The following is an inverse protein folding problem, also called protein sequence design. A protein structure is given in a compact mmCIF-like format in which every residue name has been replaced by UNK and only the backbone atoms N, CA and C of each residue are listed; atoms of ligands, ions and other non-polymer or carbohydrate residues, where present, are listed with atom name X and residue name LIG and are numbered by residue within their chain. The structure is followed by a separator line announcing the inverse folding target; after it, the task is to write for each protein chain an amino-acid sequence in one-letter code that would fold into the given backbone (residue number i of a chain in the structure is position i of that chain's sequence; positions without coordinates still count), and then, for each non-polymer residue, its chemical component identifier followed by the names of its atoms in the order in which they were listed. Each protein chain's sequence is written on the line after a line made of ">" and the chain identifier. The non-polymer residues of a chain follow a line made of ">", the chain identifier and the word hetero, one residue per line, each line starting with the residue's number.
data_IF_794017661042
#
_entry.id   IF_794017661042
#
_cell.length_a   1.000
_cell.length_b   1.000
_cell.length_c   1.000
_cell.angle_alpha   90.00
_cell.angle_beta   90.00
_cell.angle_gamma   90.00
#
_symmetry.space_group_name_H-M   'P 1'
#
loop_
_entity.id
_entity.type
_entity.pdbx_description
1 polymer ?
#
# COMPACT_ATOMS: atom_id res chain seq x y z
N UNK A 1 28.85 23.71 -10.42
CA UNK A 1 27.90 23.98 -9.58
C UNK A 1 26.30 23.71 -10.18
N UNK A 2 26.15 22.74 -11.48
CA UNK A 2 25.07 22.30 -12.00
C UNK A 2 24.59 21.07 -12.60
N UNK A 3 25.25 20.14 -11.13
CA UNK A 3 24.63 19.08 -11.44
C UNK A 3 23.26 18.41 -9.92
N UNK A 4 22.84 19.61 -9.08
CA UNK A 4 22.71 19.79 -7.76
C UNK A 4 20.84 19.93 -8.44
N UNK A 5 20.60 20.86 -9.66
CA UNK A 5 19.14 21.65 -10.12
C UNK A 5 18.51 20.09 -10.81
N UNK A 6 18.98 19.54 -11.46
CA UNK A 6 18.97 18.85 -12.60
C UNK A 6 18.53 17.48 -11.41
N UNK A 7 18.99 16.84 -10.38
CA UNK A 7 18.43 16.04 -9.58
C UNK A 7 17.43 16.91 -8.94
N UNK A 8 17.50 17.52 -8.35
CA UNK A 8 16.32 18.41 -7.46
C UNK A 8 15.22 18.13 -8.31
N UNK A 9 14.92 19.12 -10.07
CA UNK A 9 14.04 18.86 -10.84
C UNK A 9 13.65 17.50 -11.16
N UNK A 10 13.93 16.45 -11.20
CA UNK A 10 13.64 15.22 -11.74
C UNK A 10 13.08 14.89 -10.42
N UNK A 11 13.54 15.11 -9.38
CA UNK A 11 12.64 14.20 -7.99
C UNK A 11 11.11 15.41 -7.97
N UNK A 12 11.50 16.36 -8.07
CA UNK A 12 10.12 17.03 -7.90
C UNK A 12 9.24 16.59 -9.13
N UNK A 13 9.27 16.55 -10.48
CA UNK A 13 8.69 15.88 -11.35
C UNK A 13 8.23 14.29 -10.78
N UNK A 14 9.04 13.47 -10.32
CA UNK A 14 8.43 12.16 -9.82
C UNK A 14 7.41 12.45 -8.74
N UNK A 15 7.91 13.28 -7.79
CA UNK A 15 7.06 13.35 -6.66
C UNK A 15 5.59 13.73 -7.36
N UNK A 16 5.30 15.14 -8.22
CA UNK A 16 4.06 15.54 -8.30
C UNK A 16 3.51 14.13 -9.51
N UNK A 17 3.91 13.63 -10.21
CA UNK A 17 3.39 12.52 -10.91
C UNK A 17 3.16 11.41 -9.89
N UNK A 18 3.45 10.70 -8.80
CA UNK A 18 3.36 10.03 -7.85
C UNK A 18 2.18 10.65 -7.05
N UNK A 19 2.28 11.72 -6.20
CA UNK A 19 0.70 12.32 -6.27
C UNK A 19 -0.37 12.48 -6.86
N UNK A 20 -0.27 12.53 -8.31
CA UNK A 20 -1.93 12.55 -9.15
C UNK A 20 -2.25 10.91 -9.25
N UNK A 21 -1.19 10.40 -8.76
CA UNK A 21 -1.40 8.83 -9.42
C UNK A 21 -2.36 8.18 -7.76
N UNK A 22 -1.35 8.79 -6.85
CA UNK A 22 -1.95 8.43 -5.21
C UNK A 22 -3.61 9.22 -5.23
N UNK A 23 -3.63 10.06 -5.00
CA UNK A 23 -5.07 10.72 -5.42
C UNK A 23 -6.15 10.48 -6.37
N UNK A 24 -5.66 9.10 -7.26
CA UNK A 24 -6.77 9.01 -8.18
C UNK A 24 -6.88 7.52 -7.88
N UNK A 25 -5.87 6.79 -7.04
CA UNK A 25 -6.24 5.57 -6.31
C UNK A 25 -7.33 5.56 -4.82
N UNK A 26 -6.93 6.85 -4.31
CA UNK A 26 -7.53 7.12 -3.51
C UNK A 26 -9.21 7.46 -3.30
N UNK A 27 -9.32 7.89 -4.70
CA UNK A 27 -10.75 8.70 -5.01
C UNK A 27 -11.21 6.71 -5.89
N UNK A 28 -10.56 5.89 -6.51
CA UNK A 28 -11.26 4.83 -6.71
C UNK A 28 -11.24 4.21 -5.63
N UNK A 29 -10.36 3.75 -4.35
CA UNK A 29 -10.64 3.03 -3.53
C UNK A 29 -11.66 3.54 -2.94
N UNK A 30 -12.10 4.86 -2.86
CA UNK A 30 -13.24 5.48 -1.83
C UNK A 30 -14.21 5.07 -2.55
N UNK A 31 -14.44 5.04 -3.68
CA UNK A 31 -15.52 4.82 -4.71
C UNK A 31 -16.31 3.31 -4.40
N UNK A 32 -15.14 2.38 -4.37
CA UNK A 32 -15.01 1.13 -4.63
C UNK A 32 -15.86 0.80 -2.82
N UNK A 33 -15.19 1.50 -1.88
CA UNK A 33 -15.78 1.05 -0.33
C UNK A 33 -16.92 1.07 -0.78
N UNK A 34 -17.38 2.39 -0.64
CA UNK A 34 -19.26 3.05 -0.53
C UNK A 34 -19.82 2.51 -1.93
N UNK A 35 -19.35 1.71 -2.83
CA UNK A 35 -20.37 0.61 -3.32
C UNK A 35 -20.48 -0.86 -2.64
N UNK A 36 -18.97 -0.77 -1.50
CA UNK A 36 -19.39 -2.20 -1.07
C UNK A 36 -20.51 -2.30 0.16
N UNK A 37 -20.18 -0.46 0.90
CA UNK A 37 -21.47 -0.28 2.14
C UNK A 37 -22.37 -0.16 1.62
N UNK A 38 -22.77 0.21 0.12
CA UNK A 38 -24.26 0.36 0.25
C UNK A 38 -24.69 -0.99 -0.70
N UNK A 39 -24.00 -1.81 -1.61
CA UNK A 39 -24.77 -2.84 -2.01
C UNK A 39 -24.36 -4.34 -0.57
N UNK A 40 -25.49 -3.94 -0.09
CA UNK A 40 -25.36 -5.13 0.93
C UNK A 40 -25.19 -6.99 1.07
N UNK A 41 -25.33 -7.42 -0.41
CA UNK A 41 -24.92 -8.57 -0.60
C UNK A 41 -23.29 -8.96 -1.02
N UNK A 42 -22.77 -10.05 -1.12
CA UNK A 42 -22.51 -11.42 -0.13
C UNK A 42 -21.53 -11.56 0.11
N UNK A 43 -21.64 -12.34 1.87
CA UNK A 43 -20.02 -12.34 2.16
C UNK A 43 -19.26 -13.65 1.66
N UNK A 44 -19.20 -13.38 -0.03
CA UNK A 44 -18.45 -14.82 -0.23
C UNK A 44 -17.15 -14.34 0.19
N UNK A 45 -16.13 -15.85 -0.03
CA UNK A 45 -15.06 -15.39 0.39
C UNK A 45 -14.20 -14.48 -0.85
N UNK A 46 -14.69 -14.65 -1.70
CA UNK A 46 -14.08 -13.27 -2.57
C UNK A 46 -14.60 -11.85 -2.74
N UNK A 47 -15.47 -11.62 -2.26
CA UNK A 47 -15.81 -10.36 -1.58
C UNK A 47 -15.12 -9.82 -0.81
N UNK A 48 -15.02 -10.99 0.17
CA UNK A 48 -14.17 -10.38 1.64
C UNK A 48 -12.70 -10.17 1.27
N UNK A 49 -12.08 -11.16 0.19
CA UNK A 49 -10.81 -10.66 -0.10
C UNK A 49 -10.81 -9.26 -0.75
N UNK A 50 -11.47 -8.94 -1.91
CA UNK A 50 -11.53 -8.03 -2.75
C UNK A 50 -11.88 -6.74 -2.06
N UNK A 51 -12.57 -7.22 -0.74
CA UNK A 51 -12.82 -5.88 -0.04
C UNK A 51 -11.18 -5.60 0.95
N UNK A 52 -10.80 -6.46 1.46
CA UNK A 52 -9.40 -6.44 1.83
C UNK A 52 -8.59 -5.68 0.90
N UNK A 53 -8.32 -6.12 -0.16
CA UNK A 53 -7.75 -5.13 -1.49
C UNK A 53 -7.61 -3.83 -1.63
N UNK A 54 -9.15 -3.71 -1.64
CA UNK A 54 -9.58 -2.26 -0.94
C UNK A 54 -9.15 -1.52 -0.21
N UNK A 55 -9.74 -2.01 1.00
CA UNK A 55 -8.71 -1.01 2.07
C UNK A 55 -7.44 -1.19 2.64
N UNK A 56 -6.60 -2.08 1.87
CA UNK A 56 -5.05 -2.27 2.15
C UNK A 56 -5.02 -1.18 1.28
N UNK A 57 -5.14 -1.13 -0.27
CA UNK A 57 -5.04 0.14 -1.15
C UNK A 57 -4.81 1.77 -0.84
N UNK A 58 -6.28 1.66 0.27
CA UNK A 58 -6.72 2.93 0.64
C UNK A 58 -5.96 3.55 1.82
N UNK A 59 -5.68 2.39 2.42
CA UNK A 59 -5.01 2.64 3.79
C UNK A 59 -2.97 2.73 3.30
N UNK A 60 -2.86 2.38 2.42
CA UNK A 60 -1.47 2.01 1.66
C UNK A 60 -1.68 3.69 0.80
N UNK A 61 -2.66 4.01 0.32
CA UNK A 61 -2.16 5.84 -0.53
C UNK A 61 -2.82 7.19 0.50
N UNK A 62 -3.14 6.81 1.51
CA UNK A 62 -3.70 7.60 2.48
C UNK A 62 -2.26 8.10 3.20
N UNK A 63 -1.62 6.47 3.50
CA UNK A 63 -0.06 6.71 4.47
C UNK A 63 0.79 7.07 3.74
N UNK A 64 0.54 7.14 2.23
CA UNK A 64 1.88 8.03 1.29
C UNK A 64 1.64 9.30 0.97
N UNK A 65 0.11 9.86 0.80
CA UNK A 65 -0.19 11.03 0.82
C UNK A 65 0.16 11.43 2.29
N UNK A 66 -0.24 11.20 3.59
CA UNK A 66 0.04 11.65 4.73
C UNK A 66 1.61 11.80 4.93
N UNK A 67 2.16 10.60 4.78
CA UNK A 67 3.91 10.96 4.62
C UNK A 67 4.40 11.85 4.00
N UNK A 68 4.29 12.22 2.71
CA UNK A 68 4.82 13.27 1.55
C UNK A 68 4.50 14.57 2.41
N UNK A 69 2.99 14.52 2.87
CA UNK A 69 2.77 16.34 3.37
C UNK A 69 3.94 16.27 4.42
N UNK A 70 4.05 15.47 5.41
CA UNK A 70 4.96 15.32 6.69
C UNK A 70 6.25 15.96 6.47
N UNK A 71 6.75 15.08 5.46
CA UNK A 71 7.80 14.75 4.79
C UNK A 71 8.36 16.94 4.02
N UNK A 72 7.54 17.47 3.87
CA UNK A 72 6.92 18.29 2.92
C UNK A 72 7.17 19.77 4.08
N UNK A 73 6.39 19.67 5.29
CA UNK A 73 6.86 20.53 6.57
C UNK A 73 7.96 20.83 6.95
N UNK A 74 9.03 20.20 6.55
CA UNK A 74 10.62 20.11 6.82
C UNK A 74 10.64 20.42 8.23
N UNK A 75 9.44 19.92 9.11
CA UNK A 75 9.86 20.09 10.59
C UNK A 75 10.07 18.89 11.66
N UNK A 76 11.02 18.84 12.24
CA UNK A 76 11.85 18.01 13.09
C UNK A 76 11.00 17.16 14.12
N UNK A 77 9.74 17.95 14.65
CA UNK A 77 8.54 17.69 15.97
C UNK A 77 7.73 16.59 14.85
N UNK A 78 7.27 16.37 13.92
CA UNK A 78 6.98 15.75 12.69
C UNK A 78 7.51 14.53 12.78
N UNK A 79 8.83 14.11 13.26
CA UNK A 79 9.77 12.52 12.75
C UNK A 79 8.52 11.53 13.04
N UNK A 80 8.52 11.47 14.53
CA UNK A 80 7.60 10.29 14.56
C UNK A 80 6.54 10.33 13.82
N UNK A 81 5.79 11.08 13.52
CA UNK A 81 4.27 10.90 12.54
C UNK A 81 4.83 10.41 11.08
N UNK A 82 6.09 10.82 11.13
CA UNK A 82 6.75 10.82 9.73
C UNK A 82 6.82 9.01 9.21
N UNK A 83 7.99 8.53 10.78
CA UNK A 83 8.26 7.15 10.68
C UNK A 83 6.91 6.24 10.96
N UNK A 84 5.49 6.55 11.35
CA UNK A 84 4.39 6.25 11.38
C UNK A 84 4.14 6.07 9.91
N UNK A 85 3.44 6.89 9.41
CA UNK A 85 2.89 7.38 8.02
C UNK A 85 3.96 6.02 7.29
N UNK A 86 5.47 6.10 7.27
CA UNK A 86 6.22 5.48 6.72
C UNK A 86 6.18 3.82 6.80
N UNK A 87 6.38 3.70 8.36
CA UNK A 87 5.89 1.94 8.43
C UNK A 87 4.47 1.48 7.97
N UNK A 88 3.58 2.40 8.31
CA UNK A 88 1.95 1.81 7.94
C UNK A 88 2.01 1.58 6.08
N UNK A 89 2.26 2.85 5.51
CA UNK A 89 2.45 2.24 4.11
C UNK A 89 3.36 1.07 3.89
N UNK A 90 4.47 1.03 4.28
CA UNK A 90 5.45 -0.28 3.90
C UNK A 90 4.87 -1.95 4.19
N UNK A 91 3.79 -1.59 5.73
CA UNK A 91 3.12 -2.95 5.71
C UNK A 91 2.04 -3.18 5.04
N UNK A 92 1.08 -1.99 4.63
CA UNK A 92 0.58 -2.39 3.35
C UNK A 92 0.75 -2.77 2.35
N UNK A 93 1.78 -2.27 1.74
CA UNK A 93 2.46 -1.97 0.43
C UNK A 93 2.51 -3.90 0.58
N UNK A 94 3.50 -4.73 1.82
CA UNK A 94 3.70 -5.72 1.76
C UNK A 94 2.92 -6.85 1.86
N UNK A 95 1.39 -6.75 2.30
CA UNK A 95 0.57 -7.29 2.13
C UNK A 95 -0.13 -7.31 1.26
N UNK A 96 -0.08 -6.69 0.21
CA UNK A 96 -1.00 -6.11 -0.99
C UNK A 96 -0.59 -7.38 -1.80
N UNK A 97 0.41 -8.00 -2.38
CA UNK A 97 0.80 -8.97 -2.95
C UNK A 97 0.27 -10.80 -2.49
N UNK A 98 0.65 -10.71 -1.33
CA UNK A 98 -0.35 -11.99 -0.56
C UNK A 98 -1.99 -12.28 -0.86
N UNK A 99 -2.54 -10.58 -0.30
CA UNK A 99 -3.96 -10.59 -0.21
C UNK A 99 -4.55 -11.17 -1.75
N UNK A 100 -3.95 -10.23 -3.02
CA UNK A 100 -4.07 -10.20 -4.36
C UNK A 100 -3.84 -12.02 -5.03
N UNK A 101 -2.65 -12.56 -4.67
CA UNK A 101 -2.37 -13.95 -4.73
C UNK A 101 -3.40 -14.66 -4.56
N UNK A 102 -3.76 -14.61 -2.81
CA UNK A 102 -4.73 -15.58 -2.31
C UNK A 102 -6.63 -14.90 -3.04
N UNK A 103 -7.00 -13.96 -3.60
CA UNK A 103 -8.11 -13.18 -4.42
C UNK A 103 -8.01 -14.05 -5.24
N UNK A 104 -6.52 -14.33 -6.30
CA UNK A 104 -6.84 -14.75 -7.93
C UNK A 104 -7.25 -16.40 -7.46
N UNK A 105 -6.45 -16.93 -6.25
CA UNK A 105 -6.59 -18.30 -6.08
C UNK A 105 -8.34 -18.90 -5.71
N UNK A 106 -8.79 -17.87 -4.97
CA UNK A 106 -10.05 -17.88 -4.58
C UNK A 106 -10.96 -17.76 -6.02
N UNK A 107 -10.71 -16.98 -6.65
CA UNK A 107 -11.08 -16.44 -8.16
C UNK A 107 -11.18 -17.69 -8.97
N UNK A 108 -9.91 -18.75 -9.05
CA UNK A 108 -9.91 -19.58 -10.03
C UNK A 108 -10.33 -20.85 -9.34
N UNK A 109 -10.97 -21.08 -7.71
CA UNK A 109 -11.09 -22.34 -7.65
C UNK A 109 -9.86 -23.11 -7.16
N UNK A 110 -8.52 -22.47 -7.00
CA UNK A 110 -7.31 -23.41 -6.90
C UNK A 110 -7.09 -23.25 -5.34
N UNK A 111 -7.25 -22.60 -4.71
CA UNK A 111 -7.40 -22.10 -3.14
C UNK A 111 -7.24 -23.52 -2.26
N UNK A 112 -7.76 -24.20 -2.65
CA UNK A 112 -7.78 -25.90 -1.79
C UNK A 112 -6.53 -26.37 -2.04
N UNK A 113 -5.95 -26.28 -3.57
CA UNK A 113 -5.21 -27.01 -3.71
C UNK A 113 -3.76 -27.23 -3.54
N UNK A 114 -3.66 -25.25 -3.03
CA UNK A 114 -1.92 -25.08 -2.51
C UNK A 114 -2.26 -25.44 -1.06
N UNK A 115 -0.78 -26.01 -0.71
CA UNK A 115 -0.47 -26.37 0.88
C UNK A 115 -0.35 -24.68 1.43
N UNK A 116 -0.21 -24.74 2.95
CA UNK A 116 -0.26 -23.66 3.82
C UNK A 116 1.22 -23.05 3.47
N UNK A 117 2.18 -24.02 3.47
CA UNK A 117 3.58 -22.98 2.85
C UNK A 117 3.41 -22.46 1.75
N UNK A 118 2.55 -22.59 0.62
CA UNK A 118 2.53 -21.27 -0.19
C UNK A 118 1.88 -19.66 0.56
N UNK A 119 0.89 -20.21 0.91
CA UNK A 119 0.64 -18.68 2.16
C UNK A 119 1.70 -18.00 2.67
N UNK A 120 2.58 -18.91 3.29
CA UNK A 120 3.49 -18.41 3.77
C UNK A 120 4.41 -17.42 3.31
N UNK A 121 4.97 -18.23 2.19
CA UNK A 121 5.83 -17.99 1.11
C UNK A 121 5.27 -15.95 0.55
N UNK A 122 3.79 -16.03 0.23
CA UNK A 122 3.35 -14.51 -0.07
C UNK A 122 3.86 -13.64 1.10
N UNK A 123 4.24 -13.91 2.13
CA UNK A 123 4.30 -13.34 3.70
C UNK A 123 6.08 -12.50 3.45
N UNK A 124 6.40 -13.59 2.08
CA UNK A 124 8.45 -13.00 2.20
C UNK A 124 8.60 -11.60 1.76
N UNK A 125 8.05 -10.93 1.16
CA UNK A 125 8.26 -9.52 0.96
C UNK A 125 8.23 -8.76 2.49
N UNK A 126 7.24 -9.24 3.51
CA UNK A 126 7.19 -8.65 4.48
C UNK A 126 8.32 -8.98 5.31
N UNK A 127 9.14 -9.94 5.31
CA UNK A 127 10.42 -10.56 6.14
C UNK A 127 11.52 -10.06 5.71
N UNK A 128 11.32 -9.40 4.20
CA UNK A 128 12.70 -8.88 3.26
C UNK A 128 12.48 -7.62 4.17
N UNK A 129 11.18 -6.55 4.46
CA UNK A 129 11.11 -5.45 4.32
C UNK A 129 11.28 -5.09 6.15
N UNK A 130 10.94 -6.12 7.25
CA UNK A 130 11.35 -5.90 8.10
C UNK A 130 12.98 -6.08 8.24
N UNK A 131 13.47 -6.87 7.74
CA UNK A 131 15.03 -6.80 7.45
C UNK A 131 15.51 -5.32 7.48
N UNK A 132 15.23 -4.83 6.27
CA UNK A 132 15.69 -3.95 5.55
C UNK A 132 15.62 -2.58 6.79
N UNK A 133 14.38 -2.64 7.40
CA UNK A 133 13.75 -1.71 8.54
C UNK A 133 14.93 -1.58 9.46
N UNK A 134 15.14 -3.07 10.05
CA UNK A 134 15.90 -3.20 11.28
C UNK A 134 17.34 -2.60 10.74
N UNK A 135 18.09 -2.92 9.47
CA UNK A 135 19.02 -2.76 9.05
C UNK A 135 19.57 -1.43 8.65
N UNK A 136 18.65 -0.87 8.50
CA UNK A 136 18.85 0.98 7.72
C UNK A 136 18.06 1.96 8.78
N UNK A 137 17.74 2.24 10.30
CA UNK A 137 17.00 3.09 10.98
C UNK A 137 17.59 4.42 10.48
#
# INVERSE_FOLDING_TARGET
>A
GFSGFTVAKGFYVLNTYNIFFDISALILSTITLLIFVFQKEKHTAQNRLFLSLAIDEFVMTLADIFGAVLIEARNPALLFWTQLANLLYHVAHALMPAIFASYVLVLTGLYKKYKKGFFISLFTPWLVLFILQLTNP
#
